data_IF_485039824741
#
_entry.id   IF_485039824741
#
_cell.length_a   1.000
_cell.length_b   1.000
_cell.length_c   1.000
_cell.angle_alpha   90.00
_cell.angle_beta   90.00
_cell.angle_gamma   90.00
#
_symmetry.space_group_name_H-M   'P 1'
#
loop_
_entity.id
_entity.type
_entity.pdbx_description
1 polymer ?
#
# COMPACT_ATOMS: atom_id res chain seq x y z
N UNK A 1 -5.24 39.37 -77.32
CA UNK A 1 -6.06 39.58 -76.26
C UNK A 1 -6.36 38.46 -75.61
N UNK A 2 -5.56 37.92 -75.01
CA UNK A 2 -5.81 36.31 -74.74
C UNK A 2 -6.63 36.45 -73.31
N UNK A 3 -7.66 35.73 -73.30
CA UNK A 3 -8.37 35.78 -71.73
C UNK A 3 -8.21 34.54 -71.01
N UNK A 4 -7.94 34.29 -70.02
CA UNK A 4 -7.43 33.41 -69.00
C UNK A 4 -8.85 32.68 -68.42
N UNK A 5 -8.61 31.25 -68.29
CA UNK A 5 -10.00 30.83 -67.98
C UNK A 5 -9.80 30.76 -66.57
N UNK A 6 -10.73 31.39 -66.36
CA UNK A 6 -11.28 31.43 -64.64
C UNK A 6 -11.45 29.65 -63.98
N UNK A 7 -10.62 29.30 -63.16
CA UNK A 7 -10.75 28.11 -62.90
C UNK A 7 -11.61 27.20 -61.78
N UNK A 8 -12.56 26.85 -62.42
CA UNK A 8 -14.27 26.52 -61.84
C UNK A 8 -13.72 25.27 -60.71
N UNK A 9 -12.48 25.02 -60.20
CA UNK A 9 -11.91 23.98 -59.71
C UNK A 9 -12.05 24.93 -58.08
N UNK A 10 -12.28 25.43 -57.64
CA UNK A 10 -12.05 26.09 -56.15
C UNK A 10 -13.36 26.01 -55.40
N UNK A 11 -14.62 25.59 -55.75
CA UNK A 11 -15.84 25.34 -54.44
C UNK A 11 -15.74 24.12 -54.63
N UNK A 12 -15.15 22.66 -55.26
CA UNK A 12 -15.44 21.47 -54.85
C UNK A 12 -14.70 21.10 -53.61
N UNK A 13 -13.38 21.79 -53.84
CA UNK A 13 -12.08 21.32 -52.65
C UNK A 13 -12.26 22.38 -52.01
N UNK A 14 -13.11 23.53 -51.34
CA UNK A 14 -13.66 24.49 -50.07
C UNK A 14 -14.31 23.76 -49.99
N UNK A 15 -15.59 22.38 -50.46
CA UNK A 15 -16.65 22.11 -49.58
C UNK A 15 -15.97 20.75 -49.30
N UNK A 16 -14.90 19.96 -50.08
CA UNK A 16 -14.52 18.64 -49.61
C UNK A 16 -13.72 19.19 -48.31
N UNK A 17 -12.56 20.01 -47.84
CA UNK A 17 -12.11 20.83 -47.03
C UNK A 17 -13.02 20.73 -45.23
N UNK A 18 -13.97 21.68 -45.50
CA UNK A 18 -15.30 21.92 -44.70
C UNK A 18 -15.88 20.85 -44.39
N UNK A 19 -15.89 19.44 -45.00
CA UNK A 19 -16.44 18.50 -44.83
C UNK A 19 -15.71 17.33 -43.98
N UNK A 20 -14.27 17.46 -44.48
CA UNK A 20 -13.85 16.98 -43.83
C UNK A 20 -12.48 17.56 -42.17
N UNK A 21 -13.42 19.05 -42.18
CA UNK A 21 -13.02 19.78 -40.59
C UNK A 21 -14.49 19.33 -39.74
N UNK A 22 -15.37 18.90 -40.44
CA UNK A 22 -17.02 18.34 -39.56
C UNK A 22 -16.78 17.19 -39.24
N UNK A 23 -15.82 16.42 -40.04
CA UNK A 23 -15.72 15.33 -39.46
C UNK A 23 -14.31 14.59 -38.04
N UNK A 24 -13.44 15.91 -38.38
CA UNK A 24 -12.31 16.03 -36.97
C UNK A 24 -13.29 16.31 -36.12
N UNK A 25 -13.93 16.83 -35.89
CA UNK A 25 -14.83 17.56 -34.49
C UNK A 25 -15.50 15.97 -33.60
N UNK A 26 -16.03 15.26 -34.39
CA UNK A 26 -16.79 14.30 -33.93
C UNK A 26 -15.63 13.09 -33.10
N UNK A 27 -15.14 13.34 -33.20
CA UNK A 27 -13.92 12.55 -32.66
C UNK A 27 -13.59 12.69 -31.66
N UNK A 28 -13.62 13.99 -30.78
CA UNK A 28 -13.45 14.32 -29.48
C UNK A 28 -14.59 14.07 -28.27
N UNK A 29 -14.84 12.85 -28.21
CA UNK A 29 -15.92 12.23 -26.92
C UNK A 29 -14.93 11.95 -26.20
N UNK A 30 -15.14 13.06 -25.03
CA UNK A 30 -13.92 13.61 -23.91
C UNK A 30 -14.42 12.05 -22.87
N UNK A 31 -13.70 11.25 -22.77
CA UNK A 31 -14.06 10.23 -21.89
C UNK A 31 -14.63 10.04 -20.61
N UNK A 32 -15.67 10.05 -20.48
CA UNK A 32 -16.57 10.63 -19.00
C UNK A 32 -15.84 9.95 -18.03
N UNK A 33 -15.31 10.54 -17.33
CA UNK A 33 -14.74 10.17 -16.09
C UNK A 33 -15.64 9.50 -15.16
N UNK A 34 -16.01 8.39 -15.02
CA UNK A 34 -17.23 7.95 -14.23
C UNK A 34 -16.20 8.16 -12.52
N UNK A 35 -17.28 8.21 -11.91
CA UNK A 35 -16.60 8.86 -10.02
C UNK A 35 -16.88 7.39 -9.69
N UNK A 36 -16.33 6.32 -10.10
CA UNK A 36 -16.34 4.99 -9.24
C UNK A 36 -15.23 4.28 -8.63
N UNK A 37 -15.20 3.63 -7.91
CA UNK A 37 -13.90 3.10 -6.81
C UNK A 37 -13.51 2.82 -7.74
N UNK A 38 -13.58 1.82 -8.83
CA UNK A 38 -12.94 1.38 -9.93
C UNK A 38 -11.51 2.69 -10.76
N UNK A 39 -12.54 3.51 -11.19
CA UNK A 39 -11.53 4.84 -11.49
C UNK A 39 -10.66 5.13 -10.61
N UNK A 40 -11.20 5.70 -9.34
CA UNK A 40 -10.23 6.10 -8.42
C UNK A 40 -9.29 5.59 -7.58
N UNK A 41 -9.05 3.65 -7.72
CA UNK A 41 -8.35 3.13 -7.59
C UNK A 41 -7.23 2.64 -8.77
N UNK A 42 -7.65 2.82 -9.95
CA UNK A 42 -6.61 2.50 -11.15
C UNK A 42 -5.25 2.94 -11.08
N UNK A 43 -5.17 4.64 -10.40
CA UNK A 43 -3.46 4.60 -10.25
C UNK A 43 -2.43 3.99 -8.96
N UNK A 44 -3.39 3.58 -7.77
CA UNK A 44 -2.72 2.75 -7.16
C UNK A 44 -2.51 1.31 -7.65
N UNK A 45 -3.48 0.53 -8.38
CA UNK A 45 -3.16 -0.85 -9.39
C UNK A 45 -1.86 -0.86 -9.87
N UNK A 46 -1.83 0.56 -10.63
CA UNK A 46 -0.77 0.61 -11.83
C UNK A 46 0.81 -0.16 -10.87
N UNK A 47 0.88 -0.02 -9.55
CA UNK A 47 1.94 -0.43 -8.68
C UNK A 47 2.14 -1.35 -7.85
N UNK A 48 0.50 -1.46 -7.01
CA UNK A 48 0.27 -2.25 -6.25
C UNK A 48 -0.07 -3.40 -6.78
N UNK A 49 -0.57 -3.26 -7.95
CA UNK A 49 -1.07 -4.95 -8.59
C UNK A 49 -2.33 -4.05 -8.63
N UNK A 50 -2.97 -5.45 -9.73
CA UNK A 50 -4.58 -5.68 -10.02
C UNK A 50 -5.24 -5.52 -8.69
N UNK A 51 -6.34 -4.70 -8.34
CA UNK A 51 -7.31 -4.88 -6.98
C UNK A 51 -6.17 -4.61 -5.73
N UNK A 52 -5.06 -4.21 -5.62
CA UNK A 52 -4.33 -4.09 -4.86
C UNK A 52 -3.41 -5.47 -4.05
N UNK A 53 -3.25 -6.58 -4.94
CA UNK A 53 -2.78 -7.69 -4.32
C UNK A 53 -1.24 -8.03 -4.35
N UNK A 54 -0.34 -6.91 -5.23
CA UNK A 54 1.15 -6.50 -5.00
C UNK A 54 1.04 -6.88 -6.72
N UNK A 55 2.49 -6.72 -7.08
CA UNK A 55 3.00 -6.39 -8.54
C UNK A 55 3.79 -8.24 -7.94
N UNK A 56 4.11 -8.53 -9.32
CA UNK A 56 5.55 -10.25 -9.01
C UNK A 56 6.50 -9.54 -8.92
N UNK A 57 6.58 -8.53 -8.58
CA UNK A 57 8.45 -7.63 -8.64
C UNK A 57 8.58 -7.97 -7.29
N UNK A 58 7.28 -7.81 -5.88
CA UNK A 58 7.62 -7.54 -4.77
C UNK A 58 8.21 -6.53 -4.33
N UNK A 59 8.39 -5.41 -5.06
CA UNK A 59 8.79 -4.07 -4.58
C UNK A 59 7.32 -3.31 -3.74
N UNK A 60 6.36 -3.35 -4.71
CA UNK A 60 5.01 -2.57 -4.01
C UNK A 60 4.39 -3.88 -3.56
N UNK A 61 4.15 -3.38 -1.93
CA UNK A 61 3.26 -3.84 -1.17
C UNK A 61 2.09 -4.23 -1.51
N UNK A 62 1.41 -5.38 -1.01
CA UNK A 62 -0.26 -5.82 -1.22
C UNK A 62 -0.65 -4.98 -0.17
N UNK A 63 -1.77 -4.34 -0.45
CA UNK A 63 -2.92 -3.47 -0.08
C UNK A 63 -3.88 -4.07 -0.18
N UNK A 64 -4.52 -5.03 -0.47
CA UNK A 64 -5.45 -5.64 -0.51
C UNK A 64 -6.12 -6.60 0.87
N UNK A 65 -6.89 -6.61 1.73
CA UNK A 65 -7.08 -6.79 2.72
C UNK A 65 -6.02 -6.49 3.98
N UNK A 66 -5.58 -5.69 4.34
CA UNK A 66 -5.49 -5.04 5.20
C UNK A 66 -6.33 -4.03 5.93
N UNK A 67 -6.16 -3.93 7.52
CA UNK A 67 -7.10 -3.40 8.05
C UNK A 67 -7.30 -1.41 7.62
N UNK A 68 -8.41 -1.47 7.38
CA UNK A 68 -9.09 0.30 6.86
C UNK A 68 -7.72 1.65 7.65
N UNK A 69 -8.29 1.19 9.23
CA UNK A 69 -7.87 2.75 9.72
C UNK A 69 -5.57 2.43 9.67
N UNK A 70 -4.92 1.11 9.20
CA UNK A 70 -4.11 0.68 8.93
C UNK A 70 -3.24 1.21 7.69
N UNK A 71 -4.71 1.41 6.36
CA UNK A 71 -3.79 1.79 4.93
C UNK A 71 -4.45 3.41 5.57
N UNK A 72 -5.53 3.84 5.83
CA UNK A 72 -6.05 5.36 5.69
C UNK A 72 -4.39 6.15 6.43
N UNK A 73 -3.76 5.48 7.92
CA UNK A 73 -2.62 5.86 8.20
C UNK A 73 -1.54 5.84 7.44
N UNK A 74 -1.57 5.21 6.62
CA UNK A 74 -0.22 4.86 5.21
C UNK A 74 -0.42 6.25 4.77
N UNK A 75 -1.38 5.87 4.47
CA UNK A 75 -1.55 7.36 2.86
C UNK A 75 -1.76 8.61 3.66
N UNK A 76 -2.07 8.76 5.08
CA UNK A 76 -1.87 10.10 5.57
C UNK A 76 -0.17 10.04 5.92
N UNK A 77 0.42 8.94 6.63
CA UNK A 77 1.92 9.02 7.06
C UNK A 77 2.89 9.68 5.42
N UNK A 78 2.34 9.41 4.06
CA UNK A 78 3.11 9.45 2.95
C UNK A 78 2.58 10.75 2.52
N UNK A 79 0.98 11.35 2.65
CA UNK A 79 1.09 12.58 2.47
C UNK A 79 1.92 13.92 2.99
N UNK A 80 1.77 13.83 4.45
CA UNK A 80 2.31 14.18 5.66
C UNK A 80 4.53 14.08 5.83
N UNK A 81 4.57 13.50 4.75
CA UNK A 81 6.55 13.27 5.09
C UNK A 81 6.56 12.15 5.85
N UNK A 82 5.59 11.89 7.12
CA UNK A 82 6.22 10.41 8.09
C UNK A 82 7.02 9.25 7.56
N UNK A 83 6.41 9.07 6.18
CA UNK A 83 6.83 8.36 5.40
C UNK A 83 7.48 8.79 3.67
N UNK A 84 8.18 7.90 3.48
CA UNK A 84 9.01 9.11 2.87
C UNK A 84 9.18 8.14 1.21
N UNK A 85 8.23 8.55 0.66
CA UNK A 85 8.12 7.84 -0.88
C UNK A 85 7.66 9.01 -1.87
N UNK A 86 8.81 9.27 -2.71
CA UNK A 86 8.30 10.58 -3.33
C UNK A 86 7.18 10.24 -4.70
N UNK A 87 7.12 9.09 -5.24
CA UNK A 87 5.90 8.92 -5.88
C UNK A 87 4.53 8.79 -5.11
N UNK A 88 4.77 7.93 -3.76
CA UNK A 88 3.38 8.30 -3.22
C UNK A 88 2.88 9.50 -2.56
N UNK A 89 4.13 10.26 -2.33
CA UNK A 89 3.74 11.49 -1.70
C UNK A 89 3.12 12.60 -2.53
N UNK A 90 3.74 12.56 -3.73
CA UNK A 90 2.34 13.70 -4.71
C UNK A 90 1.49 13.31 -5.55
N UNK A 91 1.28 11.62 -5.21
CA UNK A 91 -0.12 10.85 -5.66
C UNK A 91 -0.96 11.76 -4.78
N UNK A 92 -0.84 11.25 -3.14
CA UNK A 92 -1.59 11.64 -2.24
C UNK A 92 -1.78 12.89 -1.74
N UNK A 93 -0.86 14.33 -2.36
CA UNK A 93 -0.78 15.63 -1.94
C UNK A 93 -2.31 15.90 -2.11
N UNK A 94 -2.98 16.21 -3.43
CA UNK A 94 -4.19 16.61 -3.58
C UNK A 94 -5.49 16.21 -3.03
N UNK A 95 -5.47 14.81 -2.34
CA UNK A 95 -6.45 14.08 -1.76
C UNK A 95 -6.72 13.99 -0.50
N UNK A 96 -8.23 14.91 -0.79
CA UNK A 96 -8.58 14.55 1.06
C UNK A 96 -8.61 13.83 1.71
N UNK A 97 -8.76 13.53 3.18
CA UNK A 97 -9.10 12.54 3.80
C UNK A 97 -10.37 11.87 4.02
N UNK A 98 -11.23 12.29 3.46
CA UNK A 98 -12.22 11.99 3.29
C UNK A 98 -12.28 10.35 2.06
N UNK A 99 -11.49 11.23 1.03
CA UNK A 99 -11.12 10.82 -0.27
C UNK A 99 -10.16 9.40 0.21
N UNK A 100 -9.15 9.92 1.16
CA UNK A 100 -8.42 8.65 1.26
C UNK A 100 -8.98 7.58 2.47
N UNK A 101 -9.69 7.82 2.88
CA UNK A 101 -10.82 6.86 4.18
C UNK A 101 -11.49 5.80 2.74
N UNK A 102 -11.93 6.49 1.95
CA UNK A 102 -12.30 5.64 1.30
C UNK A 102 -12.02 4.50 0.43
N UNK A 103 -10.81 5.11 -0.35
CA UNK A 103 -9.67 4.12 -1.02
C UNK A 103 -9.20 3.26 0.32
N UNK A 104 -8.99 3.72 1.22
CA UNK A 104 -8.63 2.66 2.58
C UNK A 104 -9.47 1.75 2.79
N UNK A 105 -10.48 2.14 3.03
CA UNK A 105 -11.82 1.11 3.01
C UNK A 105 -12.23 0.19 2.09
N UNK A 106 -11.81 0.54 0.55
CA UNK A 106 -12.30 -0.14 -0.32
C UNK A 106 -11.05 -1.25 -0.37
N UNK A 107 -9.88 -1.17 -0.12
CA UNK A 107 -8.88 -2.02 -0.31
C UNK A 107 -8.92 -2.99 0.71
N UNK A 108 -9.34 -2.28 1.83
CA UNK A 108 -9.60 -3.16 2.94
C UNK A 108 -10.41 -4.24 3.03
N UNK A 109 -11.80 -4.14 2.20
CA UNK A 109 -12.31 -4.86 1.93
C UNK A 109 -12.46 -6.06 1.14
N UNK A 110 -11.09 -6.08 0.31
CA UNK A 110 -10.66 -7.16 -1.15
C UNK A 110 -10.42 -8.05 -0.14
N UNK A 111 -11.13 -9.41 -0.56
CA UNK A 111 -10.60 -10.86 0.29
C UNK A 111 -9.96 -11.76 -1.14
N UNK A 112 -8.82 -11.43 -1.56
CA UNK A 112 -7.94 -12.05 -2.34
C UNK A 112 -7.20 -13.25 -1.97
N UNK A 113 -7.05 -13.93 -3.11
CA UNK A 113 -5.71 -15.00 -2.67
C UNK A 113 -4.54 -14.38 -2.27
N UNK A 114 -3.92 -14.57 -1.34
CA UNK A 114 -2.19 -14.47 -1.58
C UNK A 114 -1.53 -15.41 -2.01
N UNK A 115 -0.08 -14.47 -2.64
CA UNK A 115 0.85 -15.13 -3.47
C UNK A 115 1.39 -16.53 -2.28
N UNK A 116 1.67 -17.63 -3.31
CA UNK A 116 2.72 -18.58 -2.68
C UNK A 116 4.28 -17.99 -2.03
N UNK A 117 4.15 -18.38 -0.55
CA UNK A 117 5.08 -17.44 0.00
C UNK A 117 6.94 -17.70 -0.44
N UNK A 118 7.52 -16.78 -0.84
CA UNK A 118 8.58 -16.64 -1.31
C UNK A 118 9.87 -17.74 -0.97
N UNK A 119 10.41 -19.06 -1.77
CA UNK A 119 11.51 -19.28 -1.25
C UNK A 119 12.76 -17.92 -1.07
N UNK A 120 13.20 -18.27 0.56
CA UNK A 120 14.63 -17.44 1.06
C UNK A 120 15.89 -18.48 0.59
N UNK A 121 16.87 -17.92 0.76
CA UNK A 121 18.21 -18.54 1.25
C UNK A 121 18.62 -18.00 2.37
N UNK A 122 18.46 -18.46 3.29
CA UNK A 122 18.59 -18.28 4.99
C UNK A 122 19.09 -19.88 5.41
N UNK A 123 20.31 -19.54 6.35
CA UNK A 123 20.35 -20.42 7.26
C UNK A 123 19.50 -21.25 8.52
N UNK A 124 19.22 -22.16 8.62
CA UNK A 124 18.39 -22.77 9.78
C UNK A 124 18.54 -22.06 11.11
N UNK A 125 19.67 -21.42 11.24
CA UNK A 125 20.10 -20.74 12.43
C UNK A 125 19.40 -19.26 12.91
N UNK A 126 19.91 -18.66 10.87
CA UNK A 126 19.02 -17.48 10.79
C UNK A 126 17.43 -17.56 10.95
N UNK A 127 16.73 -18.93 10.44
CA UNK A 127 15.34 -18.97 10.75
C UNK A 127 14.39 -18.69 11.87
N UNK A 128 15.43 -19.68 12.70
CA UNK A 128 14.97 -19.72 13.84
C UNK A 128 15.72 -18.50 15.03
N UNK A 129 16.44 -17.49 14.96
CA UNK A 129 16.29 -16.49 15.39
C UNK A 129 15.16 -15.64 15.02
N UNK A 130 15.01 -15.75 13.78
CA UNK A 130 13.73 -14.88 13.41
C UNK A 130 12.00 -15.71 13.70
N UNK A 131 12.87 -16.98 14.26
CA UNK A 131 11.07 -17.27 14.60
C UNK A 131 11.22 -17.12 16.29
N UNK A 132 12.32 -17.16 16.87
CA UNK A 132 12.11 -17.05 18.23
C UNK A 132 11.26 -15.05 18.89
N UNK A 133 12.39 -14.36 17.91
CA UNK A 133 12.38 -13.02 17.93
C UNK A 133 10.83 -12.85 17.33
N UNK A 134 9.93 -13.44 16.51
CA UNK A 134 8.88 -13.33 16.07
C UNK A 134 7.46 -13.66 17.22
N UNK A 135 8.06 -14.82 17.75
CA UNK A 135 6.93 -15.66 18.47
C UNK A 135 7.18 -15.38 20.20
N UNK A 136 8.54 -15.04 20.73
CA UNK A 136 8.69 -14.99 21.98
C UNK A 136 9.41 -13.28 22.43
N UNK A 137 10.11 -12.77 21.09
CA UNK A 137 10.64 -11.52 21.49
C UNK A 137 11.92 -11.68 22.07
N UNK A 138 12.40 -10.61 22.80
CA UNK A 138 13.87 -10.65 23.64
C UNK A 138 13.40 -9.45 24.61
N UNK A 139 13.17 -10.12 25.92
CA UNK A 139 12.71 -9.87 26.96
C UNK A 139 13.95 -9.07 27.78
N UNK A 140 14.89 -9.41 27.50
CA UNK A 140 16.50 -8.95 28.05
C UNK A 140 16.78 -7.66 27.72
N UNK A 141 16.08 -7.25 26.10
CA UNK A 141 16.42 -6.18 25.22
C UNK A 141 15.34 -5.34 25.31
N UNK A 142 13.77 -5.83 26.35
CA UNK A 142 12.62 -5.29 26.15
C UNK A 142 12.05 -4.95 24.57
N UNK A 143 12.14 -6.35 24.19
CA UNK A 143 11.80 -6.28 22.95
C UNK A 143 10.40 -7.19 22.93
N UNK A 144 8.92 -7.03 22.87
CA UNK A 144 8.15 -7.59 22.55
C UNK A 144 8.10 -8.58 21.07
N UNK A 145 7.24 -9.48 21.54
CA UNK A 145 7.01 -10.89 20.43
C UNK A 145 6.48 -9.71 19.14
N UNK A 146 6.75 -10.08 17.94
CA UNK A 146 5.67 -9.53 16.95
C UNK A 146 3.93 -9.45 16.97
N UNK A 147 3.70 -11.68 17.72
CA UNK A 147 2.22 -11.94 17.68
C UNK A 147 1.76 -10.75 19.10
N UNK A 148 2.71 -10.35 20.05
CA UNK A 148 1.91 -9.79 20.65
C UNK A 148 1.22 -8.76 20.84
N UNK A 149 1.45 -7.90 19.19
CA UNK A 149 0.88 -6.87 18.86
C UNK A 149 0.16 -7.24 17.06
N UNK A 150 0.82 -7.97 16.37
CA UNK A 150 0.36 -8.23 15.18
C UNK A 150 -0.58 -9.17 15.26
N UNK A 151 -0.84 -10.01 16.11
CA UNK A 151 -2.05 -11.21 16.36
C UNK A 151 -1.08 -12.38 16.41
N UNK A 152 -1.70 -13.23 17.20
CA UNK A 152 -1.28 -14.83 17.06
C UNK A 152 -0.75 -15.46 15.84
N UNK A 153 -1.84 -15.62 14.71
CA UNK A 153 -1.29 -15.75 13.35
C UNK A 153 -0.48 -14.68 12.50
N UNK A 154 -0.29 -13.57 13.19
CA UNK A 154 0.46 -12.43 12.39
C UNK A 154 -0.33 -12.37 11.40
N UNK A 155 -1.76 -12.10 11.03
CA UNK A 155 -2.45 -11.63 9.93
C UNK A 155 -3.30 -10.29 10.29
N UNK A 156 -2.57 -9.44 11.37
CA UNK A 156 -2.70 -8.63 11.87
C UNK A 156 -4.36 -8.36 13.05
N UNK A 157 -4.56 -6.97 13.50
CA UNK A 157 -5.63 -6.95 14.15
C UNK A 157 -6.26 -5.34 13.74
N UNK A 158 -7.92 -5.43 13.67
CA UNK A 158 -8.10 -4.75 13.61
C UNK A 158 -8.65 -3.29 14.09
N UNK A 159 -8.66 -1.85 13.91
CA UNK A 159 -8.79 -1.36 12.69
C UNK A 159 -7.17 -1.12 11.88
N UNK A 160 -6.04 -1.07 12.64
CA UNK A 160 -4.93 -0.26 12.51
C UNK A 160 -3.90 -1.35 12.65
N UNK A 161 -3.71 -2.17 12.77
CA UNK A 161 -2.19 -3.21 12.86
C UNK A 161 -2.21 -4.58 11.68
N UNK A 162 -1.42 -4.08 10.92
CA UNK A 162 -1.29 -4.85 9.40
C UNK A 162 -0.95 -6.26 10.02
N UNK A 163 -1.34 -7.22 8.86
CA UNK A 163 -1.27 -8.17 9.13
C UNK A 163 0.55 -8.32 8.48
N UNK A 164 1.62 -9.24 9.05
CA UNK A 164 3.17 -9.33 8.43
C UNK A 164 3.04 -10.79 7.43
N UNK A 165 2.19 -12.00 6.89
CA UNK A 165 2.32 -12.91 6.34
C UNK A 165 2.20 -12.39 4.88
N UNK A 166 2.72 -13.00 3.79
CA UNK A 166 2.66 -12.77 2.37
C UNK A 166 3.79 -11.40 2.22
N UNK A 167 4.27 -11.22 2.91
CA UNK A 167 5.17 -9.78 2.26
C UNK A 167 6.43 -10.42 2.11
N UNK A 168 6.67 -10.05 1.06
CA UNK A 168 8.14 -9.93 0.33
C UNK A 168 9.14 -10.16 1.54
N UNK A 169 10.51 -10.46 1.32
CA UNK A 169 11.40 -10.91 2.40
C UNK A 169 12.02 -8.85 2.44
N UNK A 170 12.44 -8.51 1.31
CA UNK A 170 12.99 -6.91 1.23
C UNK A 170 12.59 -5.75 1.05
N UNK A 171 10.79 -6.29 0.83
CA UNK A 171 10.22 -5.02 1.69
C UNK A 171 9.84 -5.44 3.23
N UNK A 172 9.74 -6.38 3.83
CA UNK A 172 9.92 -6.16 5.25
C UNK A 172 11.45 -5.26 5.75
N UNK A 173 12.48 -6.02 5.08
CA UNK A 173 13.86 -5.57 5.49
C UNK A 173 13.74 -3.96 5.63
N UNK A 174 12.88 -3.37 4.26
CA UNK A 174 13.14 -2.23 3.79
C UNK A 174 12.41 -1.20 4.67
N UNK A 175 11.17 -1.48 5.13
CA UNK A 175 10.29 -0.99 6.07
C UNK A 175 10.60 -1.25 7.85
N UNK A 176 11.14 -1.97 8.19
CA UNK A 176 11.99 -2.23 9.90
C UNK A 176 13.08 -1.29 9.46
N UNK A 177 14.05 -1.17 7.94
CA UNK A 177 15.12 -0.61 8.14
C UNK A 177 15.11 1.36 8.08
N UNK A 178 13.89 1.65 7.82
CA UNK A 178 13.44 2.88 7.50
C UNK A 178 12.80 3.10 8.95
N UNK A 179 12.15 2.28 9.77
CA UNK A 179 11.49 3.06 10.51
C UNK A 179 12.74 3.20 11.90
N UNK A 180 13.63 2.20 11.68
CA UNK A 180 15.19 2.28 12.45
C UNK A 180 16.00 3.67 12.00
N UNK A 181 15.97 4.29 10.76
CA UNK A 181 16.60 5.36 10.28
C UNK A 181 16.06 6.63 10.56
N UNK A 182 14.69 6.66 10.69
CA UNK A 182 14.04 7.43 11.16
C UNK A 182 13.47 8.31 9.57
N UNK A 183 13.36 7.13 8.38
CA UNK A 183 12.96 7.85 7.35
C UNK A 183 11.11 7.37 7.03
N UNK A 184 10.71 6.00 7.90
CA UNK A 184 9.42 6.02 8.61
C UNK A 184 9.24 6.35 9.77
N UNK A 185 8.13 7.45 10.04
CA UNK A 185 7.36 7.71 11.43
C UNK A 185 6.13 7.22 11.43
N UNK A 186 5.49 6.98 12.55
CA UNK A 186 4.16 7.01 12.91
C UNK A 186 3.70 8.00 13.64
N UNK A 187 2.12 8.18 14.02
CA UNK A 187 1.61 8.91 14.76
C UNK A 187 2.61 8.63 16.33
N UNK A 188 3.01 9.79 17.22
CA UNK A 188 3.68 9.33 18.93
C UNK A 188 2.62 8.70 19.69
N UNK A 189 2.97 7.46 20.67
CA UNK A 189 4.35 7.47 20.59
C UNK A 189 4.09 6.23 19.71
N UNK A 190 5.55 6.21 18.56
CA UNK A 190 5.83 4.98 17.45
C UNK A 190 6.24 4.05 17.94
N UNK A 191 5.50 2.84 18.17
CA UNK A 191 6.06 1.72 18.83
C UNK A 191 6.73 1.29 17.80
N UNK A 192 6.47 1.38 16.77
CA UNK A 192 6.98 0.24 15.34
C UNK A 192 8.45 1.33 14.98
N UNK A 193 8.82 2.53 15.34
CA UNK A 193 10.21 2.80 15.75
C UNK A 193 11.01 2.09 16.78
N UNK A 194 10.21 2.55 18.15
CA UNK A 194 10.97 1.70 19.16
C UNK A 194 11.23 0.73 18.74
N UNK A 195 10.29 -0.71 18.10
CA UNK A 195 10.71 -1.97 18.26
C UNK A 195 12.21 -2.01 17.28
N UNK A 196 11.87 -1.23 15.98
CA UNK A 196 13.14 -1.18 14.88
C UNK A 196 14.17 -1.14 15.50
N UNK A 197 14.15 -0.14 16.53
CA UNK A 197 15.54 0.58 16.94
C UNK A 197 16.15 -0.65 17.91
N UNK A 198 15.57 -1.19 18.65
CA UNK A 198 16.00 -2.61 19.92
C UNK A 198 16.96 -3.12 18.57
N UNK A 199 15.89 -3.57 17.55
CA UNK A 199 16.90 -4.94 16.85
C UNK A 199 17.97 -4.52 16.07
N UNK A 200 19.04 -5.50 15.80
CA UNK A 200 19.77 -5.84 15.48
C UNK A 200 19.64 -5.58 13.99
N UNK A 201 20.84 -5.20 13.06
CA UNK A 201 20.79 -4.80 11.52
C UNK A 201 20.27 -7.03 10.86
N UNK A 202 21.23 -7.40 12.27
CA UNK A 202 20.87 -9.34 12.13
C UNK A 202 19.47 -9.78 12.42
N UNK A 203 19.18 -9.36 13.69
CA UNK A 203 17.65 -9.57 13.75
C UNK A 203 16.36 -9.37 12.57
N UNK A 204 17.28 -8.00 12.51
CA UNK A 204 15.96 -7.29 11.62
C UNK A 204 15.80 -8.28 10.33
N UNK A 205 16.90 -8.93 9.82
CA UNK A 205 17.26 -9.92 8.62
C UNK A 205 17.18 -10.93 9.15
N UNK A 206 17.16 -11.67 10.13
CA UNK A 206 16.23 -12.82 10.73
C UNK A 206 14.90 -13.04 10.81
N UNK A 207 13.95 -12.04 11.47
CA UNK A 207 12.39 -11.76 11.61
C UNK A 207 12.34 -11.90 10.04
N UNK A 208 12.51 -10.84 9.03
CA UNK A 208 11.98 -10.71 7.48
C UNK A 208 12.16 -11.79 6.87
N UNK A 209 13.94 -12.71 7.10
CA UNK A 209 13.51 -14.01 6.51
C UNK A 209 12.51 -14.97 6.91
N UNK A 210 12.05 -15.27 7.93
CA UNK A 210 11.24 -15.91 9.28
C UNK A 210 10.07 -16.16 8.48
N UNK A 211 9.45 -14.60 8.46
CA UNK A 211 8.51 -14.18 7.85
C UNK A 211 8.14 -14.20 6.53
N UNK A 212 9.12 -14.12 6.06
CA UNK A 212 8.22 -13.80 4.34
C UNK A 212 8.62 -15.82 3.99
N UNK A 213 8.59 -16.31 4.53
CA UNK A 213 8.81 -18.27 4.37
C UNK A 213 7.45 -18.66 5.11
N UNK A 214 7.03 -18.17 6.10
CA UNK A 214 5.91 -18.87 6.66
C UNK A 214 4.44 -18.95 5.82
N UNK A 215 4.08 -20.30 5.72
CA UNK A 215 2.77 -20.35 5.54
C UNK A 215 1.74 -19.42 5.78
N UNK A 216 1.06 -18.89 4.94
CA UNK A 216 -0.54 -18.40 5.63
C UNK A 216 -1.72 -19.44 5.70
N UNK A 217 -2.39 -18.57 7.23
CA UNK A 217 -3.48 -19.44 7.53
C UNK A 217 -4.42 -19.98 6.55
N UNK A 218 -5.20 -20.98 6.52
CA UNK A 218 -6.65 -20.84 6.06
C UNK A 218 -7.85 -19.21 6.20
N UNK A 219 -7.70 -19.09 7.50
CA UNK A 219 -7.99 -17.59 7.60
C UNK A 219 -7.08 -16.56 7.15
N UNK A 220 -7.36 -15.47 6.91
CA UNK A 220 -5.75 -14.61 6.38
C UNK A 220 -6.44 -13.20 7.04
N UNK A 221 -7.72 -13.26 7.58
CA UNK A 221 -8.49 -11.81 8.60
C UNK A 221 -7.28 -11.65 9.15
N UNK A 222 -7.16 -9.86 9.30
CA UNK A 222 -6.98 -9.65 10.87
C UNK A 222 -8.24 -9.78 12.02
N UNK A 223 -7.52 -10.83 13.20
CA UNK A 223 -8.41 -10.37 14.02
C UNK A 223 -9.06 -9.25 14.53
N UNK A 224 -10.69 -9.41 15.19
CA UNK A 224 -11.23 -8.23 15.68
C UNK A 224 -10.41 -7.15 17.01
N UNK A 225 -10.05 -7.78 17.71
CA UNK A 225 -8.74 -7.41 18.46
C UNK A 225 -7.75 -8.53 19.05
N UNK A 226 -7.04 -8.45 19.94
CA UNK A 226 -5.99 -8.74 20.92
C UNK A 226 -6.39 -9.31 22.11
N UNK A 227 -6.30 -10.35 22.83
CA UNK A 227 -6.93 -10.96 24.04
C UNK A 227 -6.49 -10.28 25.22
N UNK A 228 -5.10 -9.68 24.72
CA UNK A 228 -4.61 -8.37 26.17
C UNK A 228 -4.37 -7.11 25.08
N UNK A 229 -4.28 -5.87 25.74
CA UNK A 229 -3.47 -5.00 25.34
C UNK A 229 -2.05 -4.99 24.71
N UNK A 230 -1.73 -4.12 24.06
CA UNK A 230 -0.01 -4.30 23.98
C UNK A 230 0.42 -3.78 25.04
N UNK A 231 2.00 -4.31 25.11
CA UNK A 231 2.60 -3.81 26.60
C UNK A 231 3.46 -2.37 26.14
N UNK A 232 3.50 -1.93 24.80
CA UNK A 232 3.77 -0.71 24.08
C UNK A 232 2.71 -0.13 23.61
N UNK A 233 2.63 1.38 23.74
CA UNK A 233 1.79 2.45 23.27
C UNK A 233 2.12 2.82 22.05
N UNK A 234 0.51 2.88 21.69
CA UNK A 234 1.10 2.84 19.79
C UNK A 234 -0.09 4.19 19.16
N UNK A 235 0.55 5.40 19.03
CA UNK A 235 -0.64 6.68 18.71
C UNK A 235 -0.82 6.42 17.48
N UNK A 236 -0.78 5.48 16.51
CA UNK A 236 -1.53 5.32 15.09
C UNK A 236 -2.57 3.90 15.37
N UNK A 237 -2.58 3.46 16.67
CA UNK A 237 -3.22 2.37 16.55
C UNK A 237 -4.85 3.15 17.54
N UNK A 238 -4.71 4.38 17.71
CA UNK A 238 -5.78 5.54 17.96
C UNK A 238 -6.11 6.41 16.86
N UNK A 239 -7.48 5.92 15.97
CA UNK A 239 -8.16 6.97 15.11
C UNK A 239 -8.40 8.07 15.65
N UNK A 240 -8.34 9.26 14.97
CA UNK A 240 -9.52 10.70 15.33
C UNK A 240 -10.40 10.20 15.31
N UNK A 241 -11.32 10.72 15.91
CA UNK A 241 -12.54 10.75 16.43
C UNK A 241 -13.42 10.99 15.10
N UNK A 242 -14.32 9.91 14.10
CA UNK A 242 -14.91 11.30 13.13
C UNK A 242 -14.39 10.21 11.79
N UNK A 243 -13.06 9.46 11.79
CA UNK A 243 -12.54 8.91 10.57
C UNK A 243 -13.33 7.56 9.99
N UNK A 244 -14.31 7.18 10.60
CA UNK A 244 -15.00 5.83 10.16
C UNK A 244 -16.41 5.98 10.31
N UNK A 245 -17.12 6.59 10.37
CA UNK A 245 -18.70 6.73 10.39
C UNK A 245 -18.97 7.77 8.80
N UNK A 246 -19.13 6.90 7.81
CA UNK A 246 -20.40 6.92 7.09
C UNK A 246 -20.13 5.60 6.10
#
# INVERSE_FOLDING_TARGET
MIGAPMSTLRLPALLLLLLLSLLTSAARATAKFEDTMAQRTLACSVCHGAEGRAAADGYYPRIAGKPAGYLYNQLLHFREGRRHYGLMTRLLEPLSDAYLSEIAGHFARLDLPYPTPARVTATAAVLERGRLLALQGDPSHKLPACVACHGARLTGVQPHTPGLLGLPRDYLNAQLGAWRSGQRRAHAPDCMAQVARTLTPEDLNAVANWLATQPLPADTHPVARLPMPPSVACGSAILPAGAMTR
#
